data_IF_610183091642
#
_entry.id   IF_610183091642
#
_cell.length_a   1.000
_cell.length_b   1.000
_cell.length_c   1.000
_cell.angle_alpha   90.00
_cell.angle_beta   90.00
_cell.angle_gamma   90.00
#
_symmetry.space_group_name_H-M   'P 1'
#
loop_
_entity.id
_entity.type
_entity.pdbx_description
1 polymer ?
#
# COMPACT_ATOMS: atom_id res chain seq x y z
N UNK A 1 3.18 -11.53 0.15
CA UNK A 1 2.68 -10.44 1.50
C UNK A 1 3.97 -10.90 1.85
N UNK A 2 5.14 -9.79 2.13
CA UNK A 2 6.19 -9.71 2.95
C UNK A 2 5.64 -8.64 4.05
N UNK A 3 5.85 -9.72 5.32
CA UNK A 3 5.77 -9.38 6.59
C UNK A 3 7.33 -9.03 7.47
N UNK A 4 6.71 -8.10 8.49
CA UNK A 4 7.83 -7.49 9.03
C UNK A 4 7.49 -7.10 10.71
N UNK A 5 8.60 -7.86 11.42
CA UNK A 5 7.78 -7.53 13.18
C UNK A 5 8.35 -6.29 13.11
N UNK A 6 7.52 -5.25 14.11
CA UNK A 6 8.13 -3.82 14.41
C UNK A 6 8.85 -4.18 15.29
N UNK A 7 9.84 -3.32 15.59
CA UNK A 7 11.28 -3.27 16.21
C UNK A 7 10.85 -3.35 17.70
N UNK A 8 9.97 -2.74 18.07
CA UNK A 8 8.95 -2.50 19.11
C UNK A 8 8.48 -3.50 19.63
N UNK A 9 8.11 -4.27 19.13
CA UNK A 9 7.10 -5.26 19.34
C UNK A 9 5.67 -4.85 19.39
N UNK A 10 5.18 -3.69 18.30
CA UNK A 10 4.42 -3.58 17.96
C UNK A 10 3.59 -3.91 16.96
N UNK A 11 2.48 -3.60 16.06
CA UNK A 11 1.66 -3.97 15.23
C UNK A 11 2.55 -4.64 14.09
N UNK A 12 2.36 -5.83 13.91
CA UNK A 12 3.19 -6.75 12.14
C UNK A 12 3.00 -5.36 11.27
N UNK A 13 3.73 -5.58 10.50
CA UNK A 13 4.25 -4.22 9.30
C UNK A 13 3.93 -5.56 7.90
N UNK A 14 3.36 -4.97 6.87
CA UNK A 14 3.36 -5.66 5.69
C UNK A 14 4.30 -4.41 5.14
N UNK A 15 5.13 -4.86 3.60
CA UNK A 15 5.51 -4.47 2.34
C UNK A 15 4.99 -4.77 1.22
N UNK A 16 4.23 -3.23 0.95
CA UNK A 16 3.48 -3.18 -0.28
C UNK A 16 4.23 -2.54 -1.51
N UNK A 17 4.03 -2.82 -2.72
CA UNK A 17 3.97 -2.49 -3.96
C UNK A 17 2.91 -1.56 -4.41
N UNK A 18 3.40 -0.35 -4.74
CA UNK A 18 1.85 0.75 -5.01
C UNK A 18 2.14 0.59 -6.83
N UNK A 19 1.08 0.31 -7.50
CA UNK A 19 0.90 0.60 -8.74
C UNK A 19 0.16 2.04 -9.68
N UNK A 20 0.61 2.32 -10.52
CA UNK A 20 -0.22 3.32 -11.59
C UNK A 20 -1.53 2.84 -12.03
N UNK A 21 -2.08 3.74 -12.19
CA UNK A 21 -3.52 3.16 -12.93
C UNK A 21 -3.36 2.07 -14.03
N UNK A 22 -2.22 2.41 -14.97
CA UNK A 22 -1.57 1.49 -16.01
C UNK A 22 -1.01 -0.21 -15.61
N UNK A 23 -0.50 -0.45 -14.01
CA UNK A 23 -0.42 -1.52 -13.75
C UNK A 23 1.26 -1.26 -13.38
N UNK A 24 2.38 -0.17 -13.70
CA UNK A 24 3.76 0.15 -13.67
C UNK A 24 3.67 0.39 -12.22
N UNK A 25 4.73 -0.08 -11.60
CA UNK A 25 5.20 0.12 -9.87
C UNK A 25 5.68 1.10 -10.08
N UNK A 26 5.64 1.90 -8.85
CA UNK A 26 6.15 3.54 -8.68
C UNK A 26 6.57 3.68 -7.46
N UNK A 27 5.97 2.68 -6.80
CA UNK A 27 6.91 2.62 -4.96
C UNK A 27 7.01 1.47 -4.55
N UNK A 28 7.26 1.49 -3.32
CA UNK A 28 7.31 0.19 -1.85
C UNK A 28 6.79 0.89 -1.26
N UNK A 29 6.24 0.98 -0.46
CA UNK A 29 5.42 0.91 1.15
C UNK A 29 5.54 0.28 2.45
N UNK A 30 5.57 0.56 3.56
CA UNK A 30 5.56 -0.48 4.61
C UNK A 30 4.34 0.36 5.41
N UNK A 31 3.27 -0.68 5.55
CA UNK A 31 1.66 -0.14 6.30
C UNK A 31 2.13 -1.20 7.65
N UNK A 32 0.99 -0.71 8.34
CA UNK A 32 0.17 -1.88 9.22
C UNK A 32 -0.26 -2.39 8.99
N UNK A 33 -0.59 -3.68 9.11
CA UNK A 33 -1.70 -5.02 8.56
C UNK A 33 -2.79 -4.68 9.04
N UNK A 34 -3.61 -3.53 9.44
CA UNK A 34 -4.69 -3.19 10.00
C UNK A 34 -5.36 -1.95 8.97
N UNK A 35 -4.47 -1.15 8.37
CA UNK A 35 -4.54 -0.40 7.29
C UNK A 35 -4.79 -1.22 6.06
N UNK A 36 -4.58 -2.65 5.65
CA UNK A 36 -5.15 -2.94 4.68
C UNK A 36 -6.46 -3.54 4.41
N UNK A 37 -7.13 -3.78 3.32
CA UNK A 37 -8.21 -3.88 3.20
C UNK A 37 -8.61 -4.46 1.47
N UNK A 38 -9.30 -5.74 1.28
CA UNK A 38 -9.87 -6.40 0.68
C UNK A 38 -10.70 -5.39 -0.66
N UNK A 39 -10.16 -5.58 -2.06
CA UNK A 39 -11.27 -4.17 -2.33
C UNK A 39 -12.54 -5.36 -2.97
N UNK A 40 -13.77 -4.04 -2.74
CA UNK A 40 -15.42 -5.04 -2.82
C UNK A 40 -15.63 -4.47 -4.29
N UNK A 41 -16.87 -5.48 -4.97
CA UNK A 41 -17.00 -5.28 -6.21
C UNK A 41 -17.84 -4.10 -6.57
N UNK A 42 -17.95 -3.34 -5.27
CA UNK A 42 -18.83 -2.22 -5.41
C UNK A 42 -18.08 -0.93 -5.28
N UNK A 43 -17.27 -0.95 -5.56
CA UNK A 43 -15.91 0.10 -5.45
C UNK A 43 -15.44 0.76 -6.56
N UNK A 44 -15.53 1.81 -6.69
CA UNK A 44 -14.62 2.71 -8.10
C UNK A 44 -13.70 3.29 -8.07
N UNK A 45 -12.70 2.76 -9.05
CA UNK A 45 -11.66 3.35 -8.82
C UNK A 45 -11.41 4.99 -9.76
N UNK A 46 -10.64 5.41 -8.81
CA UNK A 46 -10.65 7.05 -9.08
C UNK A 46 -9.09 7.46 -9.48
N UNK A 47 -8.53 7.84 -10.32
CA UNK A 47 -7.20 8.44 -11.05
C UNK A 47 -6.90 9.91 -10.49
N UNK A 48 -5.88 10.28 -9.70
CA UNK A 48 -5.33 11.35 -9.30
C UNK A 48 -3.98 11.41 -10.05
N UNK A 49 -3.69 12.45 -10.32
CA UNK A 49 -2.01 12.95 -10.04
C UNK A 49 -1.05 12.90 -9.26
N UNK A 50 0.01 12.10 -9.20
CA UNK A 50 0.54 11.82 -8.31
C UNK A 50 1.84 12.72 -7.99
N UNK A 51 1.76 13.49 -6.76
CA UNK A 51 2.50 14.87 -6.69
C UNK A 51 3.44 14.11 -6.08
N UNK A 52 4.98 14.34 -7.08
CA UNK A 52 6.38 14.41 -6.60
C UNK A 52 6.54 15.81 -5.45
N UNK A 53 7.07 14.90 -4.43
CA UNK A 53 7.88 16.01 -3.36
C UNK A 53 9.04 15.57 -3.75
N UNK A 54 9.72 16.97 -4.30
CA UNK A 54 11.44 16.98 -4.04
C UNK A 54 12.16 17.31 -2.89
#
# INVERSE_FOLDING_TARGET
MDLIPHPSNGEMGAILEVFNALGESISVVTVPISAIKPLQANEIFTVRSLVKVE
#
